data_IF_451400947018
#
_entry.id   IF_451400947018
#
_cell.length_a   1.000
_cell.length_b   1.000
_cell.length_c   1.000
_cell.angle_alpha   90.00
_cell.angle_beta   90.00
_cell.angle_gamma   90.00
#
_symmetry.space_group_name_H-M   'P 1'
#
loop_
_entity.id
_entity.type
_entity.pdbx_description
1 polymer ?
#
# COMPACT_ATOMS: atom_id res chain seq x y z
N UNK A 1 11.40 -35.60 -33.82
CA UNK A 1 12.23 -34.65 -33.80
C UNK A 1 11.77 -33.14 -33.16
N UNK A 2 11.19 -32.74 -34.29
CA UNK A 2 10.54 -31.21 -34.11
C UNK A 2 9.44 -30.65 -32.88
N UNK A 3 9.12 -31.94 -32.12
CA UNK A 3 8.27 -31.24 -31.00
C UNK A 3 9.56 -31.16 -30.01
N UNK A 4 10.37 -32.12 -29.53
CA UNK A 4 11.24 -31.97 -28.89
C UNK A 4 11.72 -30.25 -28.94
N UNK A 5 12.82 -30.21 -30.63
CA UNK A 5 13.30 -29.10 -30.59
C UNK A 5 12.21 -28.00 -30.19
N UNK A 6 10.86 -27.85 -30.34
CA UNK A 6 9.82 -26.67 -29.75
C UNK A 6 9.37 -26.91 -28.22
N UNK A 7 9.41 -27.66 -27.46
CA UNK A 7 9.50 -27.73 -26.12
C UNK A 7 10.83 -27.53 -25.74
N UNK A 8 12.12 -27.69 -25.89
CA UNK A 8 12.96 -27.27 -25.61
C UNK A 8 13.33 -25.04 -26.00
N UNK A 9 12.68 -25.13 -27.16
CA UNK A 9 12.70 -23.11 -27.31
C UNK A 9 11.76 -22.65 -26.93
N UNK A 10 10.56 -23.25 -26.87
CA UNK A 10 9.17 -22.50 -25.87
C UNK A 10 9.78 -21.94 -24.94
N UNK A 11 10.34 -22.35 -23.98
CA UNK A 11 10.89 -21.83 -22.31
C UNK A 11 11.87 -20.49 -22.82
N UNK A 12 12.91 -20.29 -24.11
CA UNK A 12 13.14 -19.28 -24.26
C UNK A 12 12.70 -18.30 -24.49
N UNK A 13 11.53 -18.38 -25.23
CA UNK A 13 10.47 -17.17 -25.52
C UNK A 13 9.96 -16.71 -24.39
N UNK A 14 9.75 -17.51 -23.28
CA UNK A 14 8.89 -17.34 -22.07
C UNK A 14 9.45 -16.18 -21.30
N UNK A 15 10.87 -15.58 -21.33
CA UNK A 15 11.75 -15.04 -20.18
C UNK A 15 11.39 -13.83 -20.30
N UNK A 16 10.97 -12.70 -21.32
CA UNK A 16 10.60 -11.25 -21.28
C UNK A 16 9.51 -11.19 -20.27
N UNK A 17 9.17 -10.99 -19.03
CA UNK A 17 8.31 -10.44 -18.71
C UNK A 17 8.82 -9.75 -17.53
N UNK A 18 9.51 -8.25 -17.67
CA UNK A 18 9.33 -7.58 -16.90
C UNK A 18 8.25 -7.35 -15.84
N UNK A 19 8.45 -7.39 -14.59
CA UNK A 19 7.48 -7.13 -14.29
C UNK A 19 8.19 -5.62 -13.04
N UNK A 20 7.51 -4.72 -13.43
CA UNK A 20 8.42 -3.20 -12.22
C UNK A 20 7.76 -3.85 -11.24
N UNK A 21 8.93 -3.51 -10.02
CA UNK A 21 9.20 -3.33 -8.94
C UNK A 21 8.19 -2.38 -8.18
N UNK A 22 7.25 -2.42 -7.34
CA UNK A 22 6.68 -1.47 -6.90
C UNK A 22 6.71 -1.10 -5.17
N UNK A 23 6.91 -0.47 -4.81
CA UNK A 23 7.03 0.02 -3.47
C UNK A 23 6.15 1.51 -3.04
N UNK A 24 5.38 0.94 -1.99
CA UNK A 24 4.01 2.13 -1.18
C UNK A 24 4.87 2.54 -0.07
N UNK A 25 4.89 4.04 0.27
CA UNK A 25 4.88 4.61 1.51
C UNK A 25 4.30 5.34 2.07
N UNK A 26 4.39 5.13 3.41
CA UNK A 26 3.32 5.82 3.71
C UNK A 26 3.94 6.46 5.61
N UNK A 27 3.38 7.16 6.01
CA UNK A 27 3.76 7.79 7.14
C UNK A 27 2.41 7.86 8.08
N UNK A 28 3.39 6.67 9.50
CA UNK A 28 2.37 6.72 10.56
C UNK A 28 3.10 6.54 11.67
N UNK A 29 3.53 7.63 12.78
CA UNK A 29 4.27 7.39 14.41
C UNK A 29 3.87 6.60 15.23
N UNK A 30 2.55 6.18 15.39
CA UNK A 30 1.96 5.41 16.27
C UNK A 30 1.14 4.05 15.33
N UNK A 31 1.03 3.01 16.27
CA UNK A 31 0.03 2.06 15.42
C UNK A 31 -1.26 1.85 16.01
N UNK A 32 -1.82 2.51 15.13
CA UNK A 32 -3.29 3.33 15.30
C UNK A 32 -4.04 1.98 14.08
N UNK A 33 -5.50 2.13 14.77
CA UNK A 33 -6.37 1.11 14.03
C UNK A 33 -6.44 1.33 12.60
N UNK A 34 -6.41 2.42 12.11
CA UNK A 34 -6.08 2.82 10.80
C UNK A 34 -5.31 2.25 9.80
N UNK A 35 -3.79 2.19 10.59
CA UNK A 35 -2.52 1.50 10.08
C UNK A 35 -2.71 0.17 9.96
N UNK A 36 -3.35 -0.41 11.01
CA UNK A 36 -3.05 -1.63 10.79
C UNK A 36 -4.21 -2.20 9.66
N UNK A 37 -5.55 -1.50 9.70
CA UNK A 37 -6.59 -1.72 8.76
C UNK A 37 -6.17 -1.58 7.03
N UNK A 38 -5.05 -0.35 7.07
CA UNK A 38 -3.92 -0.47 5.57
C UNK A 38 -2.62 -1.65 5.73
N UNK A 39 -2.31 -1.96 6.04
CA UNK A 39 -1.82 -2.76 6.45
C UNK A 39 -2.49 -3.79 5.65
N UNK A 40 -3.46 -4.37 6.68
CA UNK A 40 -4.11 -5.48 5.98
C UNK A 40 -4.84 -5.76 4.69
N UNK A 41 -4.89 -4.74 4.27
CA UNK A 41 -5.47 -4.45 2.28
C UNK A 41 -4.50 -4.60 2.03
N UNK A 42 -3.14 -4.02 2.45
CA UNK A 42 -1.88 -3.93 1.38
C UNK A 42 -1.63 -6.10 1.41
N UNK A 43 -1.73 -6.30 2.55
CA UNK A 43 -1.09 -7.69 2.51
C UNK A 43 -2.46 -8.50 1.64
N UNK A 44 -3.64 -8.28 1.24
CA UNK A 44 -4.15 -8.75 0.51
C UNK A 44 -3.85 -8.76 -1.13
N UNK A 45 -3.39 -7.84 -1.31
CA UNK A 45 -2.83 -7.35 -2.69
C UNK A 45 -1.72 -7.52 -2.96
N UNK A 46 -0.64 -8.01 -1.84
CA UNK A 46 0.39 -8.21 -2.07
C UNK A 46 1.35 -7.38 -2.01
N UNK A 47 1.21 -6.24 -1.66
CA UNK A 47 1.56 -4.48 -2.13
C UNK A 47 2.65 -4.59 -0.45
N UNK A 48 3.93 -4.48 -1.15
CA UNK A 48 4.74 -3.61 0.00
C UNK A 48 4.06 -2.46 0.60
N UNK A 49 4.24 -2.31 1.74
CA UNK A 49 4.38 -1.34 2.26
C UNK A 49 5.57 -0.36 3.17
N UNK A 50 6.37 0.23 3.26
CA UNK A 50 7.37 0.92 3.85
C UNK A 50 6.33 2.32 4.88
N UNK A 51 6.34 1.84 6.10
CA UNK A 51 5.88 3.17 7.06
C UNK A 51 7.38 3.74 7.96
N UNK A 52 6.83 5.25 7.47
CA UNK A 52 7.99 5.82 7.98
C UNK A 52 7.61 6.27 9.71
N UNK A 53 8.48 6.85 10.35
CA UNK A 53 8.06 8.01 11.69
C UNK A 53 7.70 6.98 12.29
N UNK A 54 7.63 6.02 12.90
CA UNK A 54 7.25 5.06 13.70
C UNK A 54 7.74 5.30 15.23
N UNK A 55 6.95 5.46 16.14
CA UNK A 55 7.78 6.14 17.47
C UNK A 55 8.47 7.18 17.30
N UNK A 56 8.40 8.23 16.42
CA UNK A 56 8.55 9.84 16.12
C UNK A 56 7.31 10.66 16.96
N UNK A 57 7.40 11.31 17.61
CA UNK A 57 6.65 12.78 18.11
C UNK A 57 5.97 13.52 16.44
N UNK A 58 4.70 13.37 16.30
CA UNK A 58 4.65 13.74 15.62
C UNK A 58 4.37 15.62 15.57
N UNK A 59 5.02 16.54 14.75
CA UNK A 59 5.34 17.32 14.32
C UNK A 59 4.28 18.27 13.52
N UNK A 60 3.68 17.54 12.86
CA UNK A 60 2.64 18.28 11.55
C UNK A 60 1.67 19.08 12.45
N UNK A 61 1.45 19.42 13.16
CA UNK A 61 0.25 19.84 13.82
C UNK A 61 -1.26 19.05 13.71
N UNK A 62 -2.31 20.09 14.10
CA UNK A 62 -3.85 19.27 14.08
C UNK A 62 -4.04 18.89 12.81
N UNK A 63 -3.93 17.94 12.17
CA UNK A 63 -4.63 17.24 10.81
C UNK A 63 -5.89 16.96 11.21
N UNK A 64 -6.47 16.79 12.28
CA UNK A 64 -8.27 16.42 12.45
C UNK A 64 -8.80 17.74 12.11
N UNK A 65 -9.26 17.44 10.70
CA UNK A 65 -10.48 18.65 10.38
C UNK A 65 -11.33 18.28 10.87
N UNK A 66 -11.84 19.11 12.31
CA UNK A 66 -13.03 18.84 12.68
C UNK A 66 -13.92 19.97 11.79
N UNK A 67 -15.14 18.89 11.33
CA UNK A 67 -15.98 19.84 10.39
C UNK A 67 -17.17 19.15 10.27
N UNK A 68 -18.33 18.82 11.21
CA UNK A 68 -19.65 18.44 11.65
C UNK A 68 -20.12 18.42 12.76
N UNK A 69 -19.40 19.73 13.54
CA UNK A 69 -20.09 19.95 14.62
C UNK A 69 -20.44 21.47 14.54
N UNK A 70 -20.51 22.21 13.83
CA UNK A 70 -20.37 23.75 13.92
C UNK A 70 -22.21 23.48 13.06
N UNK A 71 -22.58 22.89 12.67
CA UNK A 71 -23.69 22.52 11.40
C UNK A 71 -25.38 22.16 12.32
N UNK A 72 -25.30 21.50 13.22
CA UNK A 72 -26.07 21.30 14.06
C UNK A 72 -26.27 22.03 14.98
N UNK A 73 -26.12 22.99 15.55
CA UNK A 73 -26.67 23.72 16.82
C UNK A 73 -27.46 24.76 16.75
N UNK A 74 -28.31 24.89 15.19
CA UNK A 74 -28.66 26.04 14.86
C UNK A 74 -30.38 25.58 14.47
N UNK A 75 -30.46 24.29 14.88
CA UNK A 75 -32.05 23.85 14.36
C UNK A 75 -32.37 23.24 15.19
N UNK A 76 -33.14 24.45 16.76
CA UNK A 76 -34.15 23.73 17.52
C UNK A 76 -34.51 25.45 17.94
#
# INVERSE_FOLDING_TARGET
MLPLLLAFLLPALSLCRYEPELIVVTVATEDTDGLRRLLKSAEEFNIKVQVLGMGEEWKGGDTRVAQVRAQFNGAL
#
